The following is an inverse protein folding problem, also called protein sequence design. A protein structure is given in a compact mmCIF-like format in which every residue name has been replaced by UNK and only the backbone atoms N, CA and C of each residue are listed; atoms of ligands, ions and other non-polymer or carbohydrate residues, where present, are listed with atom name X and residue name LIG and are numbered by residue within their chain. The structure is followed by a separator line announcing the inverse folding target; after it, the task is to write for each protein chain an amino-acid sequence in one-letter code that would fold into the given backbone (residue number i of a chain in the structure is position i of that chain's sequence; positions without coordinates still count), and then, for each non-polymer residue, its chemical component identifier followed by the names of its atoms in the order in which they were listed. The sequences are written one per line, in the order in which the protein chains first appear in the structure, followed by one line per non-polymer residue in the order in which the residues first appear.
data_IF_089731383136
#
_entry.id   IF_089731383136
#
_cell.length_a   1.000
_cell.length_b   1.000
_cell.length_c   1.000
_cell.angle_alpha   90.00
_cell.angle_beta   90.00
_cell.angle_gamma   90.00
#
_symmetry.space_group_name_H-M   'P 1'
#
loop_
_entity.id
_entity.type
_entity.pdbx_description
1 polymer ?
#
# COMPACT_ATOMS: atom_id res chain seq x y z
N UNK A 1 -15.63 -28.16 -18.36
CA UNK A 1 -15.82 -28.14 -17.18
C UNK A 1 -16.67 -27.44 -16.42
N UNK A 2 -18.15 -26.68 -17.01
CA UNK A 2 -19.25 -26.41 -16.44
C UNK A 2 -20.57 -27.33 -15.87
N UNK A 3 -20.17 -28.52 -16.50
CA UNK A 3 -21.36 -29.52 -15.92
C UNK A 3 -21.35 -30.17 -15.18
N UNK A 4 -19.58 -30.56 -14.57
CA UNK A 4 -19.55 -31.04 -13.13
C UNK A 4 -19.98 -29.80 -12.27
N UNK A 5 -19.33 -28.70 -12.39
CA UNK A 5 -19.69 -28.11 -10.95
C UNK A 5 -21.31 -27.76 -10.79
N UNK A 6 -21.94 -27.95 -12.00
CA UNK A 6 -23.42 -27.73 -12.15
C UNK A 6 -23.90 -29.01 -11.42
N UNK A 7 -23.44 -30.11 -11.31
CA UNK A 7 -23.96 -31.52 -10.71
C UNK A 7 -23.52 -30.82 -9.24
N UNK A 8 -22.24 -30.89 -9.23
CA UNK A 8 -21.80 -30.41 -7.49
C UNK A 8 -22.92 -29.86 -6.50
N UNK A 9 -23.20 -28.45 -7.42
CA UNK A 9 -23.84 -27.69 -6.71
C UNK A 9 -25.36 -28.04 -6.47
N UNK A 10 -26.01 -29.34 -7.18
CA UNK A 10 -27.44 -29.92 -6.69
C UNK A 10 -27.17 -30.61 -5.67
N UNK A 11 -26.16 -31.35 -5.55
CA UNK A 11 -25.55 -32.32 -4.90
C UNK A 11 -24.84 -32.14 -3.34
N UNK A 12 -24.79 -30.78 -3.80
CA UNK A 12 -24.61 -29.86 -2.14
C UNK A 12 -25.29 -29.36 -1.86
N UNK A 13 -26.84 -28.72 -1.59
CA UNK A 13 -27.90 -28.78 -1.28
C UNK A 13 -28.34 -30.16 -0.61
N UNK A 14 -28.21 -31.60 -1.46
CA UNK A 14 -28.57 -32.97 -0.60
C UNK A 14 -27.85 -32.83 0.49
N UNK A 15 -26.05 -33.02 -0.09
CA UNK A 15 -25.49 -33.12 1.72
C UNK A 15 -26.10 -32.37 2.39
N UNK A 16 -26.46 -31.33 2.59
CA UNK A 16 -26.27 -30.66 3.53
C UNK A 16 -27.66 -30.46 4.22
N UNK A 17 -28.83 -31.13 3.43
CA UNK A 17 -29.84 -31.63 3.89
C UNK A 17 -30.28 -32.88 4.86
N UNK A 18 -29.55 -33.43 4.44
CA UNK A 18 -29.34 -34.89 4.97
C UNK A 18 -28.96 -34.83 5.98
N UNK A 19 -29.70 -36.37 6.92
CA UNK A 19 -29.73 -36.18 8.73
C UNK A 19 -29.09 -37.05 9.10
N UNK A 20 -28.52 -38.36 8.32
CA UNK A 20 -27.27 -39.34 8.33
C UNK A 20 -26.52 -39.59 7.92
N UNK A 21 -25.44 -39.49 8.40
CA UNK A 21 -24.18 -40.04 8.24
C UNK A 21 -24.12 -41.35 6.76
N UNK A 22 -25.08 -42.06 6.90
CA UNK A 22 -24.97 -42.57 5.39
C UNK A 22 -25.51 -42.33 4.62
N UNK A 23 -26.49 -41.26 4.48
CA UNK A 23 -27.00 -40.50 3.30
C UNK A 23 -25.86 -39.65 2.79
N UNK A 24 -24.75 -38.94 3.91
CA UNK A 24 -23.77 -38.13 3.45
C UNK A 24 -22.93 -39.00 2.54
N UNK A 25 -22.43 -40.13 3.35
CA UNK A 25 -21.72 -41.14 2.59
C UNK A 25 -22.13 -41.85 0.68
N UNK A 26 -23.38 -42.34 0.48
CA UNK A 26 -23.91 -42.27 -0.19
C UNK A 26 -24.23 -41.22 -1.47
N UNK A 27 -24.52 -40.26 -0.84
CA UNK A 27 -24.22 -38.78 -1.77
C UNK A 27 -22.69 -38.60 -2.66
N UNK A 28 -22.17 -38.88 -1.61
CA UNK A 28 -20.31 -38.93 -2.15
C UNK A 28 -19.76 -39.79 -3.09
N UNK A 29 -20.65 -41.29 -2.71
CA UNK A 29 -19.93 -42.07 -3.60
C UNK A 29 -20.83 -42.23 -5.01
N UNK A 30 -21.88 -41.82 -4.90
CA UNK A 30 -22.76 -41.04 -6.10
C UNK A 30 -21.85 -40.49 -7.24
N UNK A 31 -21.23 -39.47 -6.22
CA UNK A 31 -20.45 -38.40 -7.19
C UNK A 31 -18.97 -38.80 -7.61
N UNK A 32 -18.62 -39.30 -6.56
CA UNK A 32 -17.23 -40.16 -7.03
C UNK A 32 -16.96 -41.17 -8.23
N UNK A 33 -18.17 -41.88 -8.15
CA UNK A 33 -18.68 -42.84 -9.35
C UNK A 33 -18.59 -41.99 -10.50
N UNK A 34 -19.61 -40.74 -10.57
CA UNK A 34 -19.55 -40.37 -11.71
C UNK A 34 -18.56 -39.67 -12.05
N UNK A 35 -17.89 -38.76 -11.51
CA UNK A 35 -16.61 -37.98 -11.83
C UNK A 35 -15.40 -38.89 -12.03
N UNK A 36 -15.17 -39.52 -11.02
CA UNK A 36 -13.89 -39.95 -10.55
C UNK A 36 -13.36 -39.39 -9.96
N UNK A 37 -13.44 -38.33 -9.39
CA UNK A 37 -13.05 -37.17 -7.90
C UNK A 37 -12.76 -37.82 -6.85
N UNK A 38 -12.14 -38.00 -6.05
CA UNK A 38 -11.30 -38.17 -5.20
C UNK A 38 -12.21 -37.74 -4.11
N UNK A 39 -12.55 -38.77 -2.90
CA UNK A 39 -13.75 -38.72 -2.01
C UNK A 39 -12.90 -37.48 -1.28
N UNK A 40 -11.99 -37.52 -0.72
CA UNK A 40 -11.49 -35.78 -0.03
C UNK A 40 -11.35 -34.56 -0.85
N UNK A 41 -11.02 -34.75 -1.95
CA UNK A 41 -11.47 -33.81 -2.57
C UNK A 41 -13.09 -33.11 -2.99
N UNK A 42 -13.59 -34.24 -3.07
CA UNK A 42 -15.06 -33.51 -3.17
C UNK A 42 -15.99 -33.06 -2.01
N UNK A 43 -15.40 -33.86 -0.73
CA UNK A 43 -15.97 -33.57 0.11
C UNK A 43 -14.96 -32.31 1.16
N UNK A 44 -14.07 -31.56 0.08
CA UNK A 44 -13.29 -30.12 0.51
C UNK A 44 -13.76 -29.20 -0.24
N UNK A 45 -14.67 -29.63 -1.56
CA UNK A 45 -15.33 -28.68 -2.50
C UNK A 45 -16.61 -28.47 -2.03
N UNK A 46 -17.62 -29.30 -1.57
CA UNK A 46 -19.06 -29.10 -1.12
C UNK A 46 -18.67 -28.59 0.47
N UNK A 47 -17.76 -28.60 0.99
CA UNK A 47 -17.38 -27.77 2.40
C UNK A 47 -16.69 -26.16 2.05
N UNK A 48 -16.44 -26.35 1.02
CA UNK A 48 -15.85 -24.83 0.64
C UNK A 48 -16.52 -23.55 0.25
N UNK A 49 -17.88 -23.77 -0.43
CA UNK A 49 -18.79 -22.98 -0.51
C UNK A 49 -19.56 -22.10 0.71
N UNK A 50 -19.53 -23.08 2.13
CA UNK A 50 -19.61 -22.32 3.54
C UNK A 50 -18.90 -21.53 3.60
N UNK A 51 -17.33 -21.22 3.18
CA UNK A 51 -16.22 -20.22 3.39
C UNK A 51 -15.76 -19.53 2.16
N UNK A 52 -16.64 -19.44 1.14
CA UNK A 52 -16.39 -18.38 0.23
C UNK A 52 -16.63 -16.96 0.58
N UNK A 53 -16.94 -16.51 1.68
CA UNK A 53 -16.60 -15.19 2.26
C UNK A 53 -15.11 -15.09 2.90
N UNK A 54 -14.31 -14.63 2.81
CA UNK A 54 -13.18 -14.91 3.30
C UNK A 54 -13.61 -13.76 4.46
N UNK A 55 -13.52 -14.20 5.97
CA UNK A 55 -14.11 -13.42 7.03
C UNK A 55 -12.52 -12.74 7.44
N UNK A 56 -13.33 -11.80 7.09
CA UNK A 56 -12.53 -10.95 6.81
C UNK A 56 -11.72 -10.75 8.90
N UNK A 57 -10.55 -11.12 8.89
CA UNK A 57 -10.07 -11.08 10.19
C UNK A 57 -10.02 -9.77 10.97
N UNK A 58 -11.43 -9.51 11.91
CA UNK A 58 -11.44 -8.19 11.94
C UNK A 58 -10.31 -7.21 12.28
N UNK A 59 -10.39 -5.88 11.55
CA UNK A 59 -8.64 -5.36 11.46
C UNK A 59 -8.29 -4.77 12.45
N UNK A 60 -6.99 -5.06 12.90
CA UNK A 60 -6.67 -4.66 14.54
C UNK A 60 -6.99 -3.35 14.72
N UNK A 61 -7.86 -2.77 15.56
CA UNK A 61 -8.30 -1.35 15.80
C UNK A 61 -6.81 -0.14 15.59
N UNK A 62 -7.33 0.50 14.68
CA UNK A 62 -6.33 1.29 14.00
C UNK A 62 -5.69 2.50 15.44
N UNK A 63 -5.14 2.30 15.55
CA UNK A 63 -4.69 3.65 17.06
C UNK A 63 -4.60 4.81 16.69
N UNK A 64 -3.64 4.74 15.02
CA UNK A 64 -2.94 5.74 14.83
C UNK A 64 -3.88 6.21 13.45
N UNK A 65 -5.20 6.94 14.19
CA UNK A 65 -6.13 7.37 12.51
C UNK A 65 -5.52 8.65 11.61
N UNK A 66 -6.45 8.69 11.14
CA UNK A 66 -6.01 9.65 10.35
C UNK A 66 -5.48 11.35 10.15
N UNK A 67 -6.08 11.77 11.69
CA UNK A 67 -5.81 12.58 12.29
C UNK A 67 -4.50 13.02 12.63
N UNK A 68 -4.05 11.84 13.06
CA UNK A 68 -2.60 11.77 13.50
C UNK A 68 -1.58 11.41 12.70
N UNK A 69 -1.86 10.94 11.78
CA UNK A 69 -1.35 10.75 10.49
C UNK A 69 -1.08 12.27 9.85
N UNK A 70 -2.50 12.87 9.69
CA UNK A 70 -1.98 14.13 9.23
C UNK A 70 -1.43 15.22 9.90
N UNK A 71 -1.62 14.84 11.44
CA UNK A 71 -0.49 16.19 12.42
C UNK A 71 0.87 15.70 12.63
N UNK A 72 1.43 14.21 11.88
CA UNK A 72 2.48 13.79 12.43
C UNK A 72 3.36 14.29 10.65
N UNK A 73 2.46 14.40 9.56
CA UNK A 73 3.35 14.87 8.59
C UNK A 73 3.47 16.28 8.49
N UNK A 74 2.70 17.24 9.21
CA UNK A 74 3.35 18.24 9.66
C UNK A 74 4.00 18.83 10.29
N UNK A 75 4.28 17.82 11.45
CA UNK A 75 5.78 17.90 12.22
C UNK A 75 7.02 17.19 11.32
N UNK A 76 6.60 16.13 10.57
CA UNK A 76 7.64 15.88 9.73
C UNK A 76 8.17 16.57 8.74
N UNK A 77 7.17 17.56 7.85
CA UNK A 77 7.79 18.99 7.12
C UNK A 77 8.33 19.61 8.03
N UNK A 78 7.97 20.08 9.40
CA UNK A 78 8.67 21.45 9.93
C UNK A 78 10.20 20.85 10.69
N UNK A 79 10.61 19.88 10.79
CA UNK A 79 11.87 19.42 11.00
C UNK A 79 12.22 19.09 9.78
N UNK A 80 11.95 19.43 8.59
CA UNK A 80 13.01 19.07 7.36
C UNK A 80 13.08 16.94 6.92
N UNK A 81 12.08 16.25 7.25
CA UNK A 81 11.54 15.38 6.95
C UNK A 81 13.02 14.31 7.29
N UNK A 82 13.04 13.98 9.11
CA UNK A 82 13.93 13.45 9.37
C UNK A 82 13.20 11.77 8.78
N UNK A 83 14.28 10.66 9.39
CA UNK A 83 13.48 9.07 9.59
C UNK A 83 12.80 9.07 10.88
N UNK A 84 12.09 8.12 10.84
CA UNK A 84 11.44 7.84 12.21
C UNK A 84 12.16 7.46 13.22
N UNK A 85 13.66 7.31 13.33
CA UNK A 85 14.40 7.44 14.35
C UNK A 85 14.72 8.54 14.85
N UNK A 86 14.85 9.31 14.12
CA UNK A 86 15.22 10.71 14.60
C UNK A 86 13.87 11.67 14.89
N UNK A 87 12.95 10.99 14.47
CA UNK A 87 11.49 11.86 14.85
C UNK A 87 10.76 12.18 15.84
N UNK A 88 11.18 10.39 16.21
CA UNK A 88 10.61 10.00 17.31
C UNK A 88 10.61 10.49 18.63
N UNK A 89 12.24 11.10 19.12
CA UNK A 89 12.30 12.18 20.61
C UNK A 89 12.02 13.04 20.33
N UNK A 90 12.29 13.74 18.65
CA UNK A 90 11.81 15.03 18.62
C UNK A 90 10.16 15.43 18.73
N UNK A 91 9.60 14.28 18.56
CA UNK A 91 7.57 14.11 18.89
C UNK A 91 7.66 14.19 20.32
N UNK A 92 8.84 13.29 21.25
CA UNK A 92 8.38 13.16 22.63
C UNK A 92 8.32 14.71 23.45
N UNK A 93 9.64 15.72 22.51
CA UNK A 93 10.08 16.90 23.30
C UNK A 93 9.42 18.14 22.71
N UNK A 94 9.19 18.60 21.41
CA UNK A 94 8.90 19.55 20.69
C UNK A 94 7.34 19.84 20.36
N UNK A 95 6.49 18.53 20.84
CA UNK A 95 4.63 18.19 20.14
C UNK A 95 3.53 19.66 20.86
N UNK A 96 4.35 20.01 22.39
CA UNK A 96 3.68 20.89 23.21
C UNK A 96 4.28 21.70 22.98
N UNK A 97 5.70 22.22 22.91
CA UNK A 97 5.85 23.54 22.53
C UNK A 97 5.27 24.19 20.78
N UNK A 98 5.10 23.09 20.08
CA UNK A 98 4.63 23.32 18.63
C UNK A 98 2.99 23.22 18.78
N UNK A 99 2.80 23.22 20.26
CA UNK A 99 1.06 23.61 20.13
C UNK A 99 1.30 24.71 20.73
N UNK A 100 1.98 25.27 22.07
CA UNK A 100 2.19 26.57 22.60
C UNK A 100 2.55 27.96 21.47
N UNK A 101 2.87 27.29 20.52
CA UNK A 101 3.41 28.40 19.40
C UNK A 101 2.57 28.42 18.12
N UNK A 102 1.35 27.42 18.09
CA UNK A 102 0.09 27.39 17.43
C UNK A 102 0.38 26.92 15.84
N UNK A 103 1.70 26.58 15.64
CA UNK A 103 2.41 25.44 14.55
C UNK A 103 1.30 24.23 14.16
N UNK A 104 1.18 23.94 15.49
CA UNK A 104 -0.05 22.71 15.03
C UNK A 104 -1.15 22.71 16.17
N UNK A 105 -2.26 22.87 15.12
CA UNK A 105 -3.52 22.98 16.00
C UNK A 105 -4.00 21.40 16.22
N UNK A 106 -3.50 21.09 17.15
CA UNK A 106 -4.52 19.30 17.13
C UNK A 106 -5.03 19.49 18.83
N UNK A 107 -5.78 18.26 18.92
CA UNK A 107 -6.19 17.82 19.97
C UNK A 107 -5.29 17.13 20.98
N UNK A 108 -5.67 17.50 22.58
CA UNK A 108 -4.72 17.01 23.28
C UNK A 108 -4.65 14.60 23.18
N UNK A 109 -5.78 14.54 23.11
CA UNK A 109 -5.29 12.95 22.54
C UNK A 109 -4.72 12.71 21.01
N UNK A 110 -4.67 13.29 20.44
CA UNK A 110 -3.36 13.26 19.34
C UNK A 110 -2.23 13.56 19.37
N UNK A 111 -2.15 14.38 20.39
CA UNK A 111 -0.72 14.89 21.16
C UNK A 111 -0.24 13.68 21.61
N UNK A 112 -0.96 12.98 22.72
CA UNK A 112 -0.43 12.15 23.32
C UNK A 112 -0.13 10.20 22.66
N UNK A 113 -0.81 10.29 21.66
CA UNK A 113 -0.63 9.78 20.89
C UNK A 113 0.71 9.88 19.71
N UNK A 114 0.90 11.06 19.44
CA UNK A 114 2.15 11.29 19.29
C UNK A 114 3.73 11.18 19.95
N UNK A 115 3.65 11.88 20.96
CA UNK A 115 4.48 11.42 22.00
C UNK A 115 4.87 9.60 22.04
N UNK A 116 3.89 8.88 22.14
CA UNK A 116 3.99 7.84 21.95
C UNK A 116 4.44 6.66 21.13
N UNK A 117 4.33 7.02 19.83
CA UNK A 117 4.51 6.39 18.31
C UNK A 117 5.89 5.84 18.30
N UNK A 118 6.12 4.75 17.98
CA UNK A 118 7.18 3.87 17.84
C UNK A 118 7.86 4.41 16.41
N UNK A 119 9.26 4.83 16.07
CA UNK A 119 10.08 4.91 15.26
C UNK A 119 9.47 4.12 14.16
N UNK A 120 9.10 2.78 13.92
CA UNK A 120 8.77 2.10 12.43
C UNK A 120 7.83 2.46 12.50
N UNK A 121 6.38 2.60 13.58
CA UNK A 121 5.09 2.96 12.97
C UNK A 121 5.21 4.75 12.51
N UNK A 122 6.00 5.70 12.71
CA UNK A 122 6.28 6.50 12.17
C UNK A 122 6.59 6.62 10.72
N UNK A 123 7.67 5.61 10.56
CA UNK A 123 8.08 5.61 9.04
C UNK A 123 7.11 4.52 8.38
N UNK A 124 6.31 3.72 8.61
CA UNK A 124 5.06 3.25 8.06
C UNK A 124 3.92 4.08 7.54
N UNK A 125 3.98 5.25 8.98
CA UNK A 125 2.63 5.95 8.55
C UNK A 125 2.55 7.13 7.30
N UNK A 126 4.61 7.54 7.53
CA UNK A 126 4.60 8.60 6.45
C UNK A 126 5.16 8.04 5.19
N UNK A 127 5.24 6.62 4.89
CA UNK A 127 5.63 5.78 3.67
C UNK A 127 5.22 6.42 2.17
N UNK A 128 3.68 6.85 2.24
CA UNK A 128 3.24 7.33 1.16
C UNK A 128 3.52 8.59 0.88
N UNK A 129 3.67 9.66 2.21
CA UNK A 129 3.98 11.33 1.86
C UNK A 129 5.02 10.78 1.53
N UNK A 130 5.94 10.45 1.75
CA UNK A 130 7.80 9.86 1.38
C UNK A 130 7.60 9.86 -0.25
N UNK A 131 6.43 8.82 -0.23
CA UNK A 131 6.75 8.37 -1.50
C UNK A 131 6.56 9.53 -3.00
N UNK A 132 5.50 10.34 -2.77
CA UNK A 132 5.01 11.57 -2.97
C UNK A 132 6.11 12.65 -3.06
N UNK A 133 6.73 12.67 -1.91
CA UNK A 133 7.40 13.64 -1.58
C UNK A 133 9.34 13.64 -2.58
N UNK A 134 9.02 11.84 -2.92
CA UNK A 134 9.73 11.96 -3.71
C UNK A 134 9.98 12.34 -5.30
N UNK A 135 8.00 11.65 -5.54
CA UNK A 135 7.99 12.31 -6.96
C UNK A 135 7.82 13.41 -7.47
N UNK A 136 7.63 14.20 -6.43
CA UNK A 136 7.29 16.09 -6.77
C UNK A 136 8.79 16.20 -6.65
N UNK A 137 9.85 16.23 -6.20
CA UNK A 137 11.25 16.30 -5.98
C UNK A 137 11.62 16.24 -7.38
N UNK A 138 12.01 14.85 -7.61
CA UNK A 138 12.35 14.32 -8.68
C UNK A 138 11.99 15.21 -10.18
N UNK A 139 10.63 15.26 -10.22
CA UNK A 139 10.28 15.84 -11.64
C UNK A 139 10.13 17.08 -11.45
N UNK A 140 10.23 17.78 -10.10
CA UNK A 140 10.41 19.30 -10.14
C UNK A 140 11.42 19.93 -10.82
N UNK A 141 10.77 20.68 -12.11
CA UNK A 141 11.93 21.90 -12.90
C UNK A 141 12.60 22.53 -11.98
N UNK A 142 13.82 22.30 -12.23
CA UNK A 142 15.18 23.13 -11.38
C UNK A 142 15.03 24.16 -12.13
N UNK A 143 14.62 25.27 -10.98
CA UNK A 143 15.01 27.08 -11.18
C UNK A 143 15.48 27.56 -10.50
N UNK A 144 17.52 27.10 -11.22
CA UNK A 144 18.51 27.86 -10.71
C UNK A 144 18.82 29.07 -11.37
N UNK A 145 18.24 30.33 -11.48
CA UNK A 145 18.46 31.48 -12.85
C UNK A 145 20.09 31.60 -12.58
N UNK A 146 20.36 32.06 -10.99
CA UNK A 146 21.20 32.92 -10.67
C UNK A 146 22.50 32.24 -11.38
N UNK A 147 22.70 30.86 -11.06
CA UNK A 147 23.69 30.04 -11.59
C UNK A 147 24.05 29.97 -12.82
N UNK A 148 23.11 29.97 -13.62
CA UNK A 148 22.70 30.30 -14.90
C UNK A 148 23.21 31.90 -15.78
N UNK A 149 23.20 32.45 -14.76
CA UNK A 149 23.15 33.69 -15.24
C UNK A 149 24.81 33.74 -14.54
N UNK A 150 25.37 33.61 -13.95
CA UNK A 150 26.45 33.36 -13.80
C UNK A 150 27.92 32.79 -14.24
N UNK A 151 27.72 31.31 -14.47
CA UNK A 151 28.26 30.52 -15.75
C UNK A 151 27.58 30.74 -16.91
N UNK A 152 27.72 31.04 -18.34
CA UNK A 152 27.15 31.05 -19.51
C UNK A 152 26.99 29.71 -19.87
N UNK A 153 25.86 28.77 -19.76
CA UNK A 153 25.89 27.74 -20.54
C UNK A 153 25.41 28.09 -21.67
N UNK A 154 26.33 27.56 -22.73
CA UNK A 154 25.62 27.86 -23.90
C UNK A 154 24.90 26.30 -24.07
N UNK A 155 23.30 26.61 -23.83
CA UNK A 155 22.99 26.04 -24.21
C UNK A 155 22.02 26.53 -25.73
N UNK A 156 22.79 25.86 -26.20
CA UNK A 156 22.09 26.78 -28.14
C UNK A 156 23.31 26.94 -29.02
N UNK A 157 23.29 27.40 -30.19
CA UNK A 157 24.74 27.58 -31.14
C UNK A 157 25.08 26.09 -31.62
N UNK A 158 24.42 25.36 -32.11
CA UNK A 158 24.77 24.34 -32.64
C UNK A 158 24.34 24.04 -33.90
N UNK A 159 25.49 24.06 -34.76
CA UNK A 159 25.40 23.68 -36.45
C UNK A 159 24.79 22.41 -36.43
N UNK A 160 23.68 22.28 -37.31
CA UNK A 160 23.61 20.58 -37.23
C UNK A 160 23.99 19.92 -38.57
N UNK A 161 24.40 21.08 -39.49
CA UNK A 161 25.09 20.38 -40.76
C UNK A 161 26.81 20.43 -40.35
N UNK A 162 27.25 21.06 -39.18
CA UNK A 162 28.37 20.41 -39.16
C UNK A 162 28.78 19.30 -38.50
N UNK A 163 29.68 18.19 -38.98
CA UNK A 163 30.00 16.52 -38.35
C UNK A 163 30.84 17.11 -37.36
N UNK A 164 30.16 16.18 -36.21
CA UNK A 164 30.60 16.44 -34.70
C UNK A 164 29.52 17.29 -33.87
N UNK A 165 28.71 17.81 -34.51
CA UNK A 165 27.61 18.36 -33.53
C UNK A 165 26.26 17.82 -33.10
N UNK A 166 26.30 17.02 -32.00
CA UNK A 166 25.32 16.17 -32.32
C UNK A 166 23.94 16.46 -30.92
N UNK A 167 22.75 16.71 -31.35
CA UNK A 167 22.00 16.79 -29.86
C UNK A 167 21.43 15.67 -29.87
N UNK A 168 21.55 15.43 -27.92
CA UNK A 168 20.92 13.89 -27.50
C UNK A 168 19.77 14.35 -26.60
N UNK A 169 18.64 14.32 -27.61
CA UNK A 169 17.27 14.22 -26.57
C UNK A 169 17.69 12.46 -25.38
N UNK A 170 17.10 12.92 -24.30
CA UNK A 170 17.46 11.71 -23.21
C UNK A 170 16.08 11.75 -22.38
N UNK A 171 15.23 10.72 -23.03
CA UNK A 171 13.92 10.46 -22.66
C UNK A 171 13.95 9.10 -21.68
N UNK A 172 13.74 9.83 -20.45
CA UNK A 172 13.41 8.50 -19.14
C UNK A 172 12.51 7.60 -19.14
N UNK A 173 12.76 6.42 -19.80
CA UNK A 173 11.80 5.63 -20.15
C UNK A 173 11.37 4.55 -18.84
N UNK A 174 12.07 5.06 -17.49
CA UNK A 174 11.69 4.65 -16.24
C UNK A 174 11.19 5.15 -15.98
N UNK A 175 9.38 4.77 -15.18
CA UNK A 175 8.31 5.45 -15.05
C UNK A 175 8.53 6.05 -13.32
N UNK A 176 8.03 5.34 -12.02
CA UNK A 176 8.14 5.70 -10.96
C UNK A 176 9.52 4.86 -10.54
N UNK A 177 9.96 3.94 -11.01
CA UNK A 177 11.30 2.93 -10.81
C UNK A 177 11.55 2.62 -12.02
N UNK A 178 12.76 2.68 -11.21
CA UNK A 178 14.39 2.17 -12.51
C UNK A 178 14.76 0.75 -12.22
N UNK A 179 13.91 -0.42 -11.53
CA UNK A 179 14.11 -1.21 -11.14
C UNK A 179 13.29 -2.46 -12.09
N UNK A 180 13.98 -2.55 -13.26
CA UNK A 180 13.55 -3.83 -14.40
C UNK A 180 13.24 -5.35 -13.95
#
# INVERSE_FOLDING_TARGET
MSARNQYLKVLQGKYLMAKSRKEKSAILDEYCKNTGQNRKYVIRRIRSSISLVPKRRGGKKVVYDGYVRAALAKVWEIFDYPCGQRLAPLLRTEVDRLRQLEEIVIPHEVAEKLKKISPRTIDRALKHQRQVLHLNRKYHRKRNPLIYQRIPVKAGGWDRLLPGQIQIDLVEHCGQKASG
#
